data_IF_442864142505
#
_entry.id   IF_442864142505
#
_cell.length_a   1.000
_cell.length_b   1.000
_cell.length_c   1.000
_cell.angle_alpha   90.00
_cell.angle_beta   90.00
_cell.angle_gamma   90.00
#
_symmetry.space_group_name_H-M   'P 1'
#
loop_
_entity.id
_entity.type
_entity.pdbx_description
1 polymer ?
#
# COMPACT_ATOMS: atom_id res chain seq x y z
N UNK A 1 0.65 -30.19 29.82
CA UNK A 1 0.15 -29.41 28.35
C UNK A 1 1.07 -28.08 28.26
N UNK A 2 0.34 -27.56 29.27
CA UNK A 2 0.15 -25.76 29.79
C UNK A 2 1.81 -25.46 29.12
N UNK A 3 2.62 -26.08 29.72
CA UNK A 3 4.12 -25.19 29.38
C UNK A 3 4.70 -25.98 27.95
N UNK A 4 4.30 -26.61 27.57
CA UNK A 4 4.52 -27.00 26.16
C UNK A 4 4.52 -25.99 24.83
N UNK A 5 3.24 -25.29 25.40
CA UNK A 5 2.51 -23.87 24.76
C UNK A 5 3.35 -22.87 24.49
N UNK A 6 3.70 -22.95 25.95
CA UNK A 6 4.29 -21.43 26.18
C UNK A 6 5.74 -21.66 25.83
N UNK A 7 6.48 -22.65 25.52
CA UNK A 7 8.11 -23.12 25.34
C UNK A 7 8.25 -22.93 23.49
N UNK A 8 7.02 -23.47 22.75
CA UNK A 8 7.00 -23.21 21.22
C UNK A 8 7.43 -22.15 20.86
N UNK A 9 7.38 -20.58 21.16
CA UNK A 9 7.51 -19.81 20.42
C UNK A 9 9.25 -19.84 20.75
N UNK A 10 9.38 -20.08 21.84
CA UNK A 10 11.20 -20.02 22.17
C UNK A 10 11.74 -20.85 20.91
N UNK A 11 11.74 -21.78 20.20
CA UNK A 11 12.66 -23.24 19.95
C UNK A 11 12.05 -22.57 18.05
N UNK A 12 11.36 -22.21 18.17
CA UNK A 12 10.85 -21.43 16.51
C UNK A 12 11.36 -20.23 15.97
N UNK A 13 11.25 -19.64 17.16
CA UNK A 13 11.81 -18.41 16.79
C UNK A 13 13.61 -18.34 16.96
N UNK A 14 14.44 -19.34 17.49
CA UNK A 14 15.53 -19.27 17.42
C UNK A 14 16.27 -19.14 16.09
N UNK A 15 15.37 -19.66 15.10
CA UNK A 15 15.81 -19.76 13.48
C UNK A 15 14.85 -18.44 12.90
N UNK A 16 14.94 -17.33 13.61
CA UNK A 16 14.09 -16.41 12.99
C UNK A 16 13.67 -16.23 11.44
N UNK A 17 14.76 -16.50 10.43
CA UNK A 17 14.36 -16.73 8.73
C UNK A 17 13.10 -17.88 9.12
N UNK A 18 12.99 -19.20 9.26
CA UNK A 18 12.46 -20.09 9.20
C UNK A 18 10.86 -20.10 9.60
N UNK A 19 10.64 -19.06 10.88
CA UNK A 19 9.44 -18.29 11.57
C UNK A 19 8.76 -17.71 10.50
N UNK A 20 10.01 -16.47 9.48
CA UNK A 20 9.19 -15.79 9.18
C UNK A 20 8.45 -16.45 7.61
N UNK A 21 9.27 -17.56 7.10
CA UNK A 21 9.07 -18.55 5.94
C UNK A 21 7.52 -19.47 6.33
N UNK A 22 7.46 -19.73 7.61
CA UNK A 22 6.30 -20.79 8.00
C UNK A 22 5.69 -19.54 8.38
N UNK A 23 5.59 -18.41 8.71
CA UNK A 23 4.34 -17.50 8.78
C UNK A 23 3.77 -16.74 7.39
N UNK A 24 4.26 -16.54 6.64
CA UNK A 24 4.33 -16.77 5.10
C UNK A 24 3.52 -17.35 4.02
N UNK A 25 3.95 -18.84 4.09
CA UNK A 25 3.34 -20.12 3.94
C UNK A 25 1.88 -19.94 4.73
N UNK A 26 1.93 -19.67 5.62
CA UNK A 26 0.56 -20.16 6.24
C UNK A 26 -0.52 -19.14 5.87
N UNK A 27 -0.17 -17.65 5.89
CA UNK A 27 -0.65 -16.67 5.41
C UNK A 27 -1.29 -16.02 3.90
N UNK A 28 0.29 -16.71 3.69
CA UNK A 28 -0.01 -16.93 1.92
C UNK A 28 -1.34 -17.79 1.41
N UNK A 29 -1.10 -19.33 2.08
CA UNK A 29 -2.35 -19.96 1.92
C UNK A 29 -3.62 -19.49 2.82
N UNK A 30 -3.69 -18.73 3.40
CA UNK A 30 -4.72 -18.45 3.69
C UNK A 30 -5.46 -16.80 2.77
N UNK A 31 -5.04 -16.15 2.43
CA UNK A 31 -4.49 -15.19 1.25
C UNK A 31 -5.33 -16.05 -0.25
N UNK A 32 -4.59 -16.96 -0.27
CA UNK A 32 -5.03 -17.79 -1.29
C UNK A 32 -6.42 -18.67 -1.59
N UNK A 33 -6.57 -19.27 -0.23
CA UNK A 33 -8.06 -19.84 0.15
C UNK A 33 -8.99 -18.34 -0.33
N UNK A 34 -8.95 -16.85 0.42
CA UNK A 34 -9.59 -16.25 -0.31
C UNK A 34 -9.82 -15.69 -1.28
N UNK A 35 -8.58 -15.67 -2.11
CA UNK A 35 -8.81 -15.46 -3.66
C UNK A 35 -8.77 -16.36 -4.34
N UNK A 36 -9.88 -18.02 -3.96
CA UNK A 36 -9.84 -18.99 -4.71
C UNK A 36 -11.03 -18.77 -5.95
N UNK A 37 -12.04 -18.41 -5.42
CA UNK A 37 -12.87 -18.04 -6.32
C UNK A 37 -12.75 -17.42 -7.45
N UNK A 38 -13.34 -17.68 -8.77
CA UNK A 38 -12.88 -17.30 -10.22
C UNK A 38 -13.51 -15.56 -10.36
N UNK A 39 -14.17 -15.23 -9.68
CA UNK A 39 -14.28 -13.67 -9.55
C UNK A 39 -13.95 -12.95 -8.73
N UNK A 40 -13.53 -11.52 -8.78
CA UNK A 40 -12.80 -10.66 -7.99
C UNK A 40 -14.13 -9.81 -7.27
N UNK A 41 -13.60 -9.49 -6.00
CA UNK A 41 -14.49 -8.83 -5.05
C UNK A 41 -14.45 -7.29 -5.28
N UNK A 42 -13.89 -6.91 -6.18
CA UNK A 42 -13.77 -5.42 -6.45
C UNK A 42 -13.65 -5.10 -8.31
N UNK A 43 -14.60 -4.34 -8.50
CA UNK A 43 -14.38 -4.69 -10.24
C UNK A 43 -12.82 -3.09 -10.45
N UNK A 44 -12.53 -2.97 -9.67
CA UNK A 44 -11.14 -2.20 -10.03
C UNK A 44 -9.87 -2.97 -10.25
N UNK A 45 -10.21 -4.10 -10.12
CA UNK A 45 -9.22 -4.75 -10.08
C UNK A 45 -9.01 -5.17 -11.50
N UNK A 46 -9.73 -5.27 -12.22
CA UNK A 46 -10.02 -5.51 -14.08
C UNK A 46 -9.09 -4.32 -14.65
N UNK A 47 -9.61 -2.87 -13.85
CA UNK A 47 -8.56 -1.83 -14.06
C UNK A 47 -7.15 -2.01 -13.81
N UNK A 48 -6.89 -2.11 -12.89
CA UNK A 48 -5.16 -3.06 -12.70
C UNK A 48 -4.86 -4.11 -13.22
N UNK A 49 -5.07 -4.98 -13.62
CA UNK A 49 -4.80 -5.74 -14.41
C UNK A 49 -4.62 -5.41 -16.13
N UNK A 50 -5.58 -4.42 -16.53
CA UNK A 50 -5.22 -4.08 -18.15
C UNK A 50 -4.55 -3.24 -18.01
N UNK A 51 -4.61 -2.03 -17.06
CA UNK A 51 -3.52 -0.57 -17.23
C UNK A 51 -2.53 -1.61 -17.44
N UNK A 52 -1.38 -2.36 -16.49
CA UNK A 52 -0.45 -3.37 -16.33
C UNK A 52 0.08 -3.85 -17.34
N UNK A 53 -1.21 -4.75 -18.20
CA UNK A 53 -0.81 -4.95 -19.69
C UNK A 53 -0.55 -4.07 -20.20
N UNK A 54 -1.23 -3.29 -20.50
CA UNK A 54 -0.50 -1.75 -21.48
C UNK A 54 0.22 -1.18 -21.10
N UNK A 55 0.79 -1.17 -20.15
CA UNK A 55 2.32 -0.21 -19.37
C UNK A 55 2.87 -1.08 -20.27
N UNK A 56 2.80 -2.69 -19.77
CA UNK A 56 4.22 -4.03 -20.18
C UNK A 56 4.37 -3.77 -21.91
N UNK A 57 2.94 -3.49 -22.50
CA UNK A 57 3.59 -3.59 -23.71
C UNK A 57 3.75 -1.85 -24.56
N UNK A 58 3.23 -1.29 -24.17
CA UNK A 58 2.87 -0.09 -24.61
C UNK A 58 3.81 1.28 -23.95
N UNK A 59 4.15 0.58 -22.43
CA UNK A 59 4.94 2.22 -22.12
C UNK A 59 3.23 2.76 -20.96
N UNK A 60 4.01 4.10 -20.34
CA UNK A 60 3.12 4.91 -19.88
C UNK A 60 1.48 5.28 -20.38
N UNK A 61 0.31 4.65 -19.57
CA UNK A 61 -0.76 4.84 -20.33
C UNK A 61 -0.69 5.88 -20.15
N UNK A 62 -1.31 7.05 -21.43
CA UNK A 62 -1.46 8.95 -21.08
C UNK A 62 -2.68 9.19 -21.51
N UNK A 63 -3.38 8.34 -22.18
CA UNK A 63 -4.93 8.64 -22.30
C UNK A 63 -6.00 7.57 -21.93
N UNK A 64 -7.52 8.15 -21.55
CA UNK A 64 -8.43 7.15 -20.61
C UNK A 64 -9.79 7.18 -21.92
N UNK A 65 -9.48 7.05 -23.22
CA UNK A 65 -11.12 7.01 -23.60
C UNK A 65 -12.37 6.55 -23.15
N UNK A 66 -11.51 5.40 -22.60
CA UNK A 66 -12.79 3.76 -22.07
C UNK A 66 -13.81 5.20 -20.70
N UNK A 67 -13.62 6.06 -20.43
CA UNK A 67 -14.78 6.84 -19.88
C UNK A 67 -14.99 8.13 -19.96
N UNK A 68 -15.09 8.35 -21.33
CA UNK A 68 -15.61 9.39 -21.51
C UNK A 68 -16.35 10.40 -20.90
N UNK A 69 -17.22 10.19 -20.44
CA UNK A 69 -18.34 10.89 -19.73
C UNK A 69 -17.60 11.54 -18.18
N UNK A 70 -16.38 11.24 -17.96
CA UNK A 70 -15.54 11.29 -16.94
C UNK A 70 -14.48 13.07 -17.51
N UNK A 71 -14.43 13.39 -15.97
CA UNK A 71 -12.89 13.52 -16.21
C UNK A 71 -11.66 13.49 -16.00
N UNK A 72 -11.97 11.88 -16.43
CA UNK A 72 -10.56 10.55 -16.51
C UNK A 72 -10.51 10.78 -18.09
N UNK A 73 -11.35 11.16 -18.93
CA UNK A 73 -11.06 11.42 -19.95
C UNK A 73 -10.40 12.70 -20.49
N UNK A 74 -10.27 13.86 -20.04
CA UNK A 74 -9.23 14.60 -19.99
C UNK A 74 -8.01 14.79 -19.24
N UNK A 75 -7.86 14.47 -17.99
CA UNK A 75 -7.06 14.77 -16.85
C UNK A 75 -6.92 13.32 -16.46
N UNK A 76 -6.83 12.57 -17.31
CA UNK A 76 -5.92 10.93 -17.02
C UNK A 76 -4.36 10.80 -16.26
N UNK A 77 -4.22 10.47 -15.35
CA UNK A 77 -2.75 9.95 -15.06
C UNK A 77 -3.06 8.18 -14.06
N UNK A 78 -2.30 7.55 -14.35
CA UNK A 78 -1.93 6.37 -13.96
C UNK A 78 -1.18 6.72 -12.22
N UNK A 79 -2.06 7.43 -11.41
CA UNK A 79 -1.82 7.51 -9.76
C UNK A 79 -1.01 6.23 -9.16
N UNK A 80 -1.31 5.08 -9.67
CA UNK A 80 -0.93 3.90 -9.41
C UNK A 80 0.28 3.35 -10.04
N UNK A 81 1.05 3.84 -10.84
CA UNK A 81 2.37 3.80 -11.94
C UNK A 81 2.92 2.87 -11.18
N UNK A 82 3.80 3.12 -9.92
CA UNK A 82 4.27 2.19 -9.64
C UNK A 82 4.20 0.78 -9.30
N UNK A 83 2.54 0.59 -8.94
CA UNK A 83 2.31 -0.83 -8.41
C UNK A 83 1.84 -1.71 -10.14
N UNK A 84 1.49 -1.07 -10.87
CA UNK A 84 1.20 -1.50 -12.30
C UNK A 84 2.74 -1.68 -13.20
N UNK A 85 3.82 -1.50 -12.39
CA UNK A 85 5.27 -1.58 -12.78
C UNK A 85 5.48 -2.62 -12.30
N UNK A 86 5.35 -2.99 -10.97
CA UNK A 86 5.62 -4.06 -10.29
C UNK A 86 5.13 -5.33 -10.42
N UNK A 87 3.92 -5.44 -10.83
CA UNK A 87 2.58 -6.57 -11.44
C UNK A 87 3.14 -7.14 -12.60
N UNK A 88 4.10 -6.10 -13.51
CA UNK A 88 4.70 -6.50 -14.84
C UNK A 88 5.47 -7.78 -14.99
N UNK A 89 6.45 -8.12 -14.01
CA UNK A 89 7.03 -9.12 -13.47
C UNK A 89 6.09 -10.70 -13.80
N UNK A 90 4.75 -10.69 -13.15
CA UNK A 90 3.83 -11.70 -12.88
C UNK A 90 2.97 -11.35 -14.24
N UNK A 91 3.23 -11.04 -15.27
CA UNK A 91 2.27 -10.87 -16.75
C UNK A 91 3.34 -11.17 -17.40
N UNK A 92 4.75 -11.58 -17.30
CA UNK A 92 5.28 -12.51 -17.99
C UNK A 92 5.52 -14.17 -18.01
N UNK A 93 4.30 -14.55 -16.94
CA UNK A 93 4.33 -15.82 -16.19
C UNK A 93 2.65 -16.10 -16.34
N UNK A 94 2.12 -15.32 -16.16
CA UNK A 94 0.85 -15.65 -16.09
C UNK A 94 -0.14 -14.61 -16.82
N UNK A 95 -1.28 -14.92 -17.75
CA UNK A 95 -2.52 -13.96 -17.84
C UNK A 95 -2.56 -12.64 -17.16
N UNK A 96 -3.41 -11.53 -17.61
CA UNK A 96 -3.14 -9.77 -16.07
C UNK A 96 -4.32 -10.75 -15.55
N UNK A 97 -5.37 -11.62 -15.50
CA UNK A 97 -6.54 -11.51 -14.41
C UNK A 97 -5.90 -12.68 -13.45
N UNK A 98 -5.15 -13.81 -13.77
CA UNK A 98 -4.18 -14.58 -12.74
C UNK A 98 -3.23 -13.81 -11.99
N UNK A 99 -2.61 -12.86 -13.08
CA UNK A 99 -1.07 -12.14 -12.55
C UNK A 99 -1.05 -11.29 -11.25
N UNK A 100 -2.74 -10.49 -11.57
CA UNK A 100 -3.09 -9.69 -10.81
C UNK A 100 -3.68 -10.29 -8.96
N UNK A 101 -4.43 -11.68 -9.26
CA UNK A 101 -4.76 -12.66 -8.34
C UNK A 101 -3.34 -12.84 -7.25
N UNK A 102 -2.29 -13.72 -8.04
CA UNK A 102 -1.31 -14.22 -7.52
C UNK A 102 -0.35 -12.96 -6.81
N UNK A 103 -0.31 -11.80 -7.79
CA UNK A 103 0.53 -10.73 -6.66
C UNK A 103 -0.29 -10.35 -5.49
N UNK A 104 -1.38 -10.09 -5.34
CA UNK A 104 -2.83 -9.76 -4.32
C UNK A 104 -2.53 -11.05 -3.01
N UNK A 105 -1.88 -12.40 -3.42
CA UNK A 105 -1.87 -12.88 -2.28
C UNK A 105 -0.63 -12.74 -1.96
N UNK A 106 0.38 -12.58 -2.55
CA UNK A 106 1.93 -12.69 -2.56
C UNK A 106 2.13 -10.98 -1.29
N UNK A 107 1.01 -9.69 -1.93
CA UNK A 107 1.80 -8.76 -1.63
C UNK A 107 0.67 -8.92 0.16
N UNK A 108 -0.46 -9.19 0.25
CA UNK A 108 -0.99 -9.55 1.19
C UNK A 108 -0.63 -10.62 2.29
N UNK A 109 0.25 -11.23 2.01
CA UNK A 109 1.11 -11.93 3.01
C UNK A 109 2.24 -11.64 3.30
N UNK A 110 2.82 -10.78 2.74
CA UNK A 110 4.42 -9.86 2.99
C UNK A 110 4.01 -8.87 3.81
N UNK A 111 2.92 -7.91 3.44
CA UNK A 111 2.01 -7.13 4.36
C UNK A 111 2.07 -7.54 5.74
N UNK A 112 1.38 -9.12 5.92
CA UNK A 112 1.27 -9.26 7.33
C UNK A 112 2.78 -9.56 7.98
N UNK A 113 4.01 -9.79 6.85
CA UNK A 113 4.85 -10.44 7.60
C UNK A 113 6.18 -9.21 7.87
N UNK A 114 5.91 -7.89 6.66
CA UNK A 114 6.68 -6.58 7.53
C UNK A 114 5.37 -6.24 8.78
N UNK A 115 4.46 -6.33 8.85
CA UNK A 115 3.70 -5.98 10.15
C UNK A 115 4.82 -6.33 11.46
N UNK A 116 4.96 -8.26 11.38
CA UNK A 116 5.37 -9.06 12.43
C UNK A 116 7.06 -8.37 12.16
N UNK A 117 7.78 -7.94 11.13
CA UNK A 117 9.04 -7.75 11.16
C UNK A 117 8.91 -6.64 11.76
N UNK A 118 8.36 -5.35 11.49
CA UNK A 118 8.22 -4.29 12.17
C UNK A 118 7.97 -4.53 13.80
N UNK A 119 7.09 -5.09 14.02
CA UNK A 119 6.77 -5.08 15.58
C UNK A 119 7.99 -6.00 16.30
N UNK A 120 8.89 -7.23 15.85
CA UNK A 120 10.22 -7.43 16.10
C UNK A 120 11.04 -6.75 16.19
N UNK A 121 11.28 -5.86 15.29
CA UNK A 121 12.41 -4.71 14.74
C UNK A 121 12.01 -4.00 16.30
N UNK A 122 10.66 -3.50 16.92
CA UNK A 122 10.99 -2.59 17.80
C UNK A 122 10.90 -3.67 19.15
N UNK A 123 10.89 -5.11 19.20
CA UNK A 123 11.04 -5.45 20.65
C UNK A 123 9.81 -5.91 20.99
N UNK A 124 8.76 -5.64 20.26
CA UNK A 124 7.35 -5.82 20.97
C UNK A 124 7.21 -6.88 21.67
N UNK A 125 6.85 -7.47 23.01
CA UNK A 125 6.87 -8.67 23.58
C UNK A 125 5.30 -9.06 23.22
N UNK A 126 5.13 -10.65 22.74
CA UNK A 126 4.32 -11.40 22.06
C UNK A 126 3.96 -10.82 21.02
N UNK A 127 5.02 -10.46 19.94
CA UNK A 127 4.58 -9.69 18.27
C UNK A 127 3.77 -10.40 17.50
N UNK A 128 4.07 -11.83 17.53
CA UNK A 128 3.26 -12.72 16.52
C UNK A 128 1.24 -12.70 17.23
N UNK A 129 0.88 -12.58 18.65
CA UNK A 129 -0.34 -12.45 18.98
C UNK A 129 -0.97 -11.53 18.46
N UNK A 130 -0.45 -10.54 18.55
CA UNK A 130 -0.80 -8.77 17.91
C UNK A 130 -0.98 -8.98 16.40
N UNK A 131 -0.05 -9.90 15.72
CA UNK A 131 -0.64 -10.11 14.09
C UNK A 131 -1.49 -11.28 13.96
N UNK A 132 -1.58 -12.06 15.25
CA UNK A 132 -2.93 -12.81 14.89
C UNK A 132 -4.20 -12.52 14.97
N UNK A 133 -4.28 -11.09 15.90
CA UNK A 133 -5.37 -10.35 16.22
C UNK A 133 -5.35 -9.50 14.91
N UNK A 134 -4.47 -8.97 14.69
CA UNK A 134 -4.78 -8.14 13.10
C UNK A 134 -5.35 -8.99 11.97
N UNK A 135 -4.96 -10.61 12.12
CA UNK A 135 -5.20 -11.14 11.04
C UNK A 135 -7.09 -11.26 11.19
N UNK A 136 -7.46 -11.72 12.38
CA UNK A 136 -8.96 -11.77 13.00
C UNK A 136 -9.69 -10.41 12.85
N UNK A 137 -9.35 -9.01 11.95
CA UNK A 137 -9.95 -7.76 12.12
C UNK A 137 -10.35 -8.21 10.50
N UNK A 138 -11.73 -8.59 10.37
CA UNK A 138 -12.67 -8.81 9.27
C UNK A 138 -12.05 -7.72 7.95
N UNK A 139 -12.70 -6.44 8.47
CA UNK A 139 -12.65 -5.10 7.69
C UNK A 139 -11.26 -5.00 7.04
N UNK A 140 -10.02 -5.08 8.14
CA UNK A 140 -8.47 -5.23 7.63
C UNK A 140 -8.25 -6.11 6.71
N UNK A 141 -8.98 -7.16 6.90
CA UNK A 141 -8.26 -8.48 5.93
C UNK A 141 -9.11 -7.96 4.62
N UNK A 142 -10.24 -7.69 4.77
CA UNK A 142 -10.85 -7.69 3.39
C UNK A 142 -10.58 -6.73 2.50
N UNK A 143 -9.61 -5.21 3.23
CA UNK A 143 -9.07 -4.46 2.47
C UNK A 143 -7.79 -5.06 1.56
N UNK A 144 -7.21 -5.56 2.48
CA UNK A 144 -5.15 -6.46 1.94
C UNK A 144 -5.56 -6.88 1.14
N UNK A 145 -6.88 -7.83 1.25
CA UNK A 145 -6.85 -9.04 0.30
C UNK A 145 -7.52 -9.04 -1.18
N UNK A 146 -8.02 -7.80 -1.28
CA UNK A 146 -7.96 -7.00 -2.68
C UNK A 146 -7.29 -6.75 -3.69
N UNK A 147 -6.96 -7.35 -5.17
CA UNK A 147 -6.17 -7.17 -6.01
C UNK A 147 -6.03 -5.69 -6.38
N UNK A 148 -5.73 -4.72 -5.71
CA UNK A 148 -5.26 -3.22 -5.50
C UNK A 148 -4.26 -3.36 -4.51
N UNK A 149 -3.98 -1.79 -4.36
CA UNK A 149 -2.61 -0.97 -3.68
C UNK A 149 -2.35 -1.19 -2.42
N UNK A 150 -3.79 -1.60 -1.77
CA UNK A 150 -3.75 -1.38 -0.25
C UNK A 150 -2.15 -2.63 0.75
N UNK A 151 -2.63 -3.94 0.11
CA UNK A 151 -1.03 -4.30 0.77
C UNK A 151 0.16 -3.56 0.37
N UNK A 152 0.40 -2.94 -1.13
CA UNK A 152 2.07 -2.62 -1.34
C UNK A 152 1.93 -1.23 -0.52
N UNK A 153 1.29 -0.80 -0.43
CA UNK A 153 0.92 0.91 0.40
C UNK A 153 1.35 0.64 1.77
N UNK A 154 0.54 -0.46 2.58
CA UNK A 154 0.78 -1.16 4.14
C UNK A 154 2.29 -0.90 3.88
N UNK A 155 2.98 -2.47 3.25
CA UNK A 155 4.54 -2.24 3.23
C UNK A 155 5.63 -1.24 3.51
N UNK A 156 5.07 0.09 2.34
CA UNK A 156 5.81 0.94 2.15
C UNK A 156 5.54 1.69 3.64
N UNK A 157 4.65 2.13 4.24
CA UNK A 157 3.99 2.61 5.09
C UNK A 157 4.78 2.09 6.76
N UNK A 158 4.80 0.53 6.62
CA UNK A 158 5.28 0.25 7.75
C UNK A 158 7.14 0.26 8.05
N UNK A 159 7.51 -0.12 6.50
CA UNK A 159 9.37 0.82 6.19
C UNK A 159 9.50 1.77 6.33
N UNK A 160 8.23 3.24 6.35
CA UNK A 160 8.61 4.05 6.58
C UNK A 160 8.55 4.66 7.89
N UNK A 161 7.77 4.23 8.86
CA UNK A 161 7.62 4.12 10.06
C UNK A 161 9.00 3.54 10.44
N UNK A 162 8.93 2.40 10.39
CA UNK A 162 10.51 1.98 11.21
C UNK A 162 12.01 3.01 10.70
N UNK A 163 11.91 3.48 9.18
CA UNK A 163 12.82 4.35 9.07
C UNK A 163 12.89 5.57 10.08
N UNK A 164 11.87 5.96 10.22
CA UNK A 164 11.48 7.73 10.70
C UNK A 164 11.89 6.85 12.37
N UNK A 165 11.86 5.92 12.71
CA UNK A 165 12.56 5.88 14.51
C UNK A 165 13.66 5.28 14.67
N UNK A 166 14.47 4.79 13.51
CA UNK A 166 16.05 4.41 13.47
C UNK A 166 16.80 4.96 12.81
N UNK A 167 16.30 6.27 12.35
CA UNK A 167 16.87 7.46 11.98
C UNK A 167 18.20 7.83 12.66
N UNK A 168 19.33 7.46 12.39
CA UNK A 168 20.25 8.08 13.34
C UNK A 168 20.95 9.56 12.50
N UNK A 169 20.22 10.06 12.38
CA UNK A 169 20.37 11.30 11.54
C UNK A 169 21.55 11.36 10.15
N UNK A 170 22.40 10.05 10.15
CA UNK A 170 23.71 9.95 8.82
C UNK A 170 22.81 9.12 7.79
N UNK A 171 21.31 8.49 7.51
CA UNK A 171 21.21 7.44 6.48
C UNK A 171 19.63 8.07 6.39
N UNK A 172 19.47 9.52 6.05
CA UNK A 172 17.98 9.95 5.01
C UNK A 172 17.66 9.88 3.97
N UNK A 173 18.81 9.73 3.12
CA UNK A 173 17.88 9.20 1.69
C UNK A 173 17.27 8.10 1.64
N UNK A 174 17.29 6.37 2.19
CA UNK A 174 16.19 5.40 2.14
C UNK A 174 14.85 6.26 2.34
N UNK A 175 14.39 7.23 3.21
CA UNK A 175 13.80 7.81 4.05
C UNK A 175 13.12 8.74 2.53
N UNK A 176 13.85 9.53 2.19
CA UNK A 176 14.21 10.22 0.50
C UNK A 176 13.48 9.29 -0.75
N UNK A 177 13.94 8.13 -1.02
CA UNK A 177 13.57 7.08 -2.17
C UNK A 177 12.43 6.35 -2.06
N UNK A 178 12.45 6.34 -0.30
CA UNK A 178 10.65 5.42 -0.23
C UNK A 178 9.54 6.00 -0.52
N UNK A 179 9.73 7.59 -0.22
CA UNK A 179 8.72 8.75 -0.39
C UNK A 179 8.90 9.23 -1.93
N UNK A 180 9.65 8.95 -2.62
CA UNK A 180 9.70 9.11 -3.82
C UNK A 180 8.77 8.33 -4.71
N UNK A 181 8.99 7.18 -4.07
CA UNK A 181 8.49 5.84 -4.66
C UNK A 181 7.04 5.64 -4.34
N UNK A 182 6.83 5.87 -3.01
CA UNK A 182 5.07 6.15 -2.52
C UNK A 182 4.14 6.75 -3.55
N UNK A 183 4.71 8.15 -3.81
CA UNK A 183 4.05 9.23 -5.01
C UNK A 183 3.89 8.01 -5.92
N UNK A 184 4.59 7.68 -6.48
CA UNK A 184 4.50 6.32 -7.58
C UNK A 184 3.35 5.60 -7.45
N UNK A 185 3.41 4.67 -6.63
CA UNK A 185 2.74 3.80 -5.85
C UNK A 185 1.49 3.60 -5.84
N UNK A 186 0.96 5.30 -4.80
CA UNK A 186 -0.26 5.27 -4.42
C UNK A 186 -0.73 6.97 -4.11
N UNK A 187 -1.71 7.12 -5.21
CA UNK A 187 -2.49 8.62 -4.74
C UNK A 187 -2.72 9.08 -3.14
N UNK A 188 -2.92 8.19 -2.21
CA UNK A 188 -3.01 8.22 -1.03
C UNK A 188 -1.59 8.75 -0.28
N UNK A 189 -0.13 9.07 -1.24
CA UNK A 189 1.08 9.97 -0.68
C UNK A 189 0.69 10.68 0.13
N UNK A 190 -0.53 11.82 0.62
CA UNK A 190 -0.45 12.81 1.83
C UNK A 190 0.54 12.53 3.25
N UNK A 191 -0.72 10.86 3.03
CA UNK A 191 -0.19 9.96 4.68
C UNK A 191 1.12 10.10 4.91
N UNK A 192 2.01 9.87 4.15
CA UNK A 192 3.19 9.60 4.29
C UNK A 192 3.70 11.06 5.02
N UNK A 193 3.30 12.29 4.25
CA UNK A 193 3.98 13.02 5.04
C UNK A 193 3.21 13.83 5.89
N UNK A 194 1.98 13.23 6.60
CA UNK A 194 1.30 13.65 7.56
C UNK A 194 1.61 12.94 8.36
N UNK A 195 2.20 11.60 8.41
CA UNK A 195 3.09 10.50 9.58
C UNK A 195 4.35 11.51 9.94
N UNK A 196 4.72 11.96 8.30
CA UNK A 196 6.70 12.26 9.05
C UNK A 196 6.38 13.66 9.04
N UNK A 197 5.27 14.53 9.30
CA UNK A 197 5.05 15.64 10.13
C UNK A 197 5.28 15.32 11.22
N UNK A 198 4.30 14.86 12.00
CA UNK A 198 3.81 14.28 13.31
C UNK A 198 5.01 13.66 13.66
N UNK A 199 5.54 12.55 13.25
CA UNK A 199 7.14 12.58 13.44
C UNK A 199 8.09 13.73 14.23
N UNK A 200 7.92 14.68 12.96
CA UNK A 200 8.40 16.04 13.18
C UNK A 200 8.02 16.41 14.38
N UNK A 201 7.21 16.96 14.71
CA UNK A 201 6.56 17.58 15.63
C UNK A 201 6.54 16.81 16.82
N UNK A 202 6.84 15.49 17.19
CA UNK A 202 7.02 14.96 18.57
C UNK A 202 8.36 15.22 18.91
N UNK A 203 9.53 14.76 17.89
CA UNK A 203 10.78 14.42 18.30
C UNK A 203 11.59 15.56 17.48
N UNK A 204 11.01 16.75 17.31
CA UNK A 204 12.05 17.90 16.63
C UNK A 204 12.61 17.55 15.72
N UNK A 205 12.82 16.37 15.53
CA UNK A 205 13.94 16.49 14.20
C UNK A 205 14.01 16.38 12.97
N UNK A 206 14.48 17.66 12.52
CA UNK A 206 13.85 18.49 10.44
C UNK A 206 14.60 17.30 9.68
N UNK A 207 15.37 16.51 10.06
CA UNK A 207 16.26 15.95 8.84
C UNK A 207 15.33 14.79 8.13
N UNK A 208 14.86 13.74 8.80
CA UNK A 208 13.78 12.58 7.97
C UNK A 208 13.14 13.48 8.00
N UNK A 209 11.50 14.20 7.84
CA UNK A 209 10.45 14.86 7.43
C UNK A 209 11.30 15.63 6.20
N UNK A 210 12.41 16.32 6.32
CA UNK A 210 12.47 17.47 4.85
C UNK A 210 13.09 16.19 4.06
N UNK A 211 13.42 15.17 3.94
CA UNK A 211 14.21 14.30 3.10
C UNK A 211 12.76 13.20 2.97
N UNK A 212 11.87 13.02 3.52
CA UNK A 212 10.70 12.64 3.02
C UNK A 212 10.06 13.89 2.12
N UNK A 213 9.85 15.12 2.79
CA UNK A 213 9.41 16.12 1.86
C UNK A 213 9.87 16.30 0.46
N UNK A 214 11.22 16.59 0.32
CA UNK A 214 11.85 16.07 -0.82
C UNK A 214 11.91 14.83 -1.73
N UNK A 215 11.51 13.77 -1.39
CA UNK A 215 11.24 12.72 -2.03
C UNK A 215 9.81 12.69 -2.64
N UNK A 216 9.19 13.41 -1.79
CA UNK A 216 7.53 13.39 -2.60
C UNK A 216 7.30 14.11 -3.28
N UNK A 217 8.19 15.76 -3.09
CA UNK A 217 8.31 16.89 -4.02
C UNK A 217 8.86 16.47 -5.41
N UNK A 218 10.11 15.65 -5.43
CA UNK A 218 10.74 14.83 -6.42
C UNK A 218 9.82 13.80 -7.55
N UNK A 219 9.25 13.15 -6.34
CA UNK A 219 8.12 11.76 -6.98
C UNK A 219 7.24 12.52 -7.49
N UNK A 220 6.84 14.12 -7.46
CA UNK A 220 5.33 14.57 -8.12
C UNK A 220 6.33 15.21 -9.47
N UNK A 221 7.64 15.32 -9.65
CA UNK A 221 8.09 16.48 -10.39
C UNK A 221 9.00 15.70 -11.66
N UNK A 222 9.12 14.30 -10.89
CA UNK A 222 9.86 13.62 -12.02
C UNK A 222 8.99 12.69 -12.77
N UNK A 223 7.47 12.34 -11.68
CA UNK A 223 5.91 11.68 -12.15
C UNK A 223 6.11 11.70 -14.14
N UNK A 224 5.76 10.92 -14.45
CA UNK A 224 5.93 10.64 -16.55
C UNK A 224 4.39 11.86 -16.66
N UNK A 225 3.76 11.53 -15.57
CA UNK A 225 2.58 12.45 -15.42
C UNK A 225 2.71 13.98 -15.41
N UNK A 226 3.79 14.11 -15.17
CA UNK A 226 4.07 16.17 -14.65
C UNK A 226 3.87 16.99 -16.14
N UNK A 227 2.66 18.10 -15.65
CA UNK A 227 1.98 18.42 -14.44
C UNK A 227 1.19 18.13 -14.09
N UNK A 228 0.27 17.23 -15.47
CA UNK A 228 -1.46 17.09 -15.45
C UNK A 228 -1.63 15.84 -13.51
N UNK A 229 -0.61 15.70 -13.17
CA UNK A 229 -0.88 14.75 -11.63
C UNK A 229 -0.67 15.99 -10.79
N UNK A 230 -0.63 16.81 -10.75
CA UNK A 230 -1.19 18.15 -9.90
C UNK A 230 -2.54 18.54 -9.86
N UNK A 231 -2.85 18.86 -11.19
CA UNK A 231 -4.14 18.92 -11.01
C UNK A 231 -5.35 18.03 -11.25
N UNK A 232 -4.46 16.29 -11.49
CA UNK A 232 -5.48 15.13 -10.66
C UNK A 232 -6.01 15.16 -9.47
N UNK A 233 -4.45 15.43 -8.73
CA UNK A 233 -4.58 15.20 -6.85
C UNK A 233 -5.70 16.48 -6.38
N UNK A 234 -5.43 17.80 -7.03
CA UNK A 234 -6.01 18.58 -6.51
C UNK A 234 -7.65 18.16 -6.82
N UNK A 235 -8.12 17.77 -7.63
CA UNK A 235 -9.70 17.27 -8.44
C UNK A 235 -9.75 16.45 -7.28
N UNK A 236 -9.09 15.38 -7.71
CA UNK A 236 -9.73 13.92 -6.39
C UNK A 236 -9.53 14.71 -4.88
N UNK A 237 -9.10 15.23 -4.07
CA UNK A 237 -8.95 15.13 -2.91
C UNK A 237 -9.52 16.75 -2.66
N UNK A 238 -9.37 17.91 -3.25
CA UNK A 238 -10.28 19.01 -2.75
C UNK A 238 -11.30 19.45 -3.75
N UNK A 239 -11.94 19.14 -4.92
CA UNK A 239 -13.29 19.09 -5.83
C UNK A 239 -14.33 18.09 -5.35
N UNK A 240 -13.48 16.85 -5.32
CA UNK A 240 -14.31 15.81 -5.21
C UNK A 240 -14.12 14.90 -3.82
N UNK A 241 -13.44 14.76 -3.38
CA UNK A 241 -13.15 14.50 -1.69
C UNK A 241 -13.82 15.80 -0.85
N UNK A 242 -13.03 16.59 -0.76
CA UNK A 242 -13.67 17.64 0.85
C UNK A 242 -14.95 18.72 -0.13
N UNK A 243 -14.69 19.48 -0.97
CA UNK A 243 -15.59 19.75 -1.30
C UNK A 243 -16.71 19.33 -1.95
N UNK A 244 -16.82 18.24 -2.79
CA UNK A 244 -18.10 17.55 -3.41
C UNK A 244 -19.13 18.24 -3.61
N UNK A 245 -19.89 17.73 -4.76
CA UNK A 245 -21.59 18.31 -4.54
C UNK A 245 -22.22 16.94 -3.63
N UNK A 246 -22.03 17.23 -2.46
CA UNK A 246 -22.39 16.57 -1.37
C UNK A 246 -23.81 15.95 -1.11
N UNK A 247 -24.70 17.02 -1.85
CA UNK A 247 -26.37 17.08 -1.74
C UNK A 247 -26.92 16.51 -3.07
N UNK A 248 -26.04 16.23 -4.06
CA UNK A 248 -26.08 15.69 -5.55
C UNK A 248 -25.26 14.31 -5.91
N UNK A 249 -24.42 14.09 -5.43
CA UNK A 249 -23.48 12.85 -5.80
C UNK A 249 -22.81 12.82 -4.69
N UNK A 250 -22.87 11.49 -4.40
CA UNK A 250 -22.25 10.77 -2.94
C UNK A 250 -21.15 9.97 -3.31
N UNK A 251 -19.57 10.08 -2.66
CA UNK A 251 -18.62 10.14 -2.44
C UNK A 251 -18.28 8.75 -1.58
N UNK A 252 -17.33 8.41 -1.77
CA UNK A 252 -16.75 7.05 -0.60
C UNK A 252 -17.23 7.42 1.04
N UNK A 253 -18.02 6.53 1.46
CA UNK A 253 -18.16 6.96 3.15
C UNK A 253 -16.85 7.82 3.88
N UNK A 254 -16.51 7.40 3.41
CA UNK A 254 -14.91 7.80 4.25
C UNK A 254 -15.01 9.41 4.63
N UNK A 255 -15.83 10.08 3.44
CA UNK A 255 -15.69 11.56 3.22
C UNK A 255 -16.74 11.98 4.13
N UNK A 256 -17.75 11.29 4.98
CA UNK A 256 -18.65 11.58 5.83
C UNK A 256 -18.19 11.12 6.90
N UNK A 257 -18.36 12.10 8.00
CA UNK A 257 -18.56 11.60 9.37
C UNK A 257 -19.11 10.54 10.09
N UNK A 258 -18.79 9.76 10.90
CA UNK A 258 -19.60 8.61 11.35
C UNK A 258 -20.84 9.43 12.19
N UNK A 259 -22.30 9.01 11.13
CA UNK A 259 -23.15 9.07 11.78
C UNK A 259 -23.71 8.14 12.72
N UNK A 260 -23.64 8.98 13.84
CA UNK A 260 -24.10 7.88 15.35
C UNK A 260 -25.52 7.81 15.44
N UNK A 261 -26.22 6.69 15.13
CA UNK A 261 -27.35 6.63 14.62
C UNK A 261 -28.31 7.79 13.71
#
# INVERSE_FOLDING_TARGET
>A
MLNFIADLPGKILSRRPLAYLLLFLVVGAYFLWLNSTPSFADPDSFYHAKIAELIKNSGPVKDFYWLPFTTLDDIYIDHHFLYHLILIPFLFVFNPLLAIKISAVIFAALAILAFQWLLDKFKIKYSLVYTILLLLVHQFIFRINLAKIPSLSLIFLLCFIYLLFTNKNKWSWPIFGLSFAYVWLYGGWPIMLGIGFVYFLTSLKAKPFLSALAGIICGLVINPYFPTNLKFYWQQTFQIGLINYQNVIDVGGEWYGMSFF
#
